data_IF_344497562935
#
_entry.id   IF_344497562935
#
_cell.length_a   1.000
_cell.length_b   1.000
_cell.length_c   1.000
_cell.angle_alpha   90.00
_cell.angle_beta   90.00
_cell.angle_gamma   90.00
#
_symmetry.space_group_name_H-M   'P 1'
#
loop_
_entity.id
_entity.type
_entity.pdbx_description
1 polymer ?
#
# COMPACT_ATOMS: atom_id res chain seq x y z
N UNK A 1 -33.37 23.97 -32.63
CA UNK A 1 -31.77 24.23 -31.66
C UNK A 1 -32.30 23.37 -30.51
N UNK A 2 -31.59 22.55 -30.05
CA UNK A 2 -32.20 21.96 -28.57
C UNK A 2 -30.91 22.15 -27.45
N UNK A 3 -32.12 22.73 -26.88
CA UNK A 3 -31.49 22.90 -25.70
C UNK A 3 -31.38 22.28 -24.40
N UNK A 4 -29.98 22.16 -24.45
CA UNK A 4 -29.20 21.16 -23.34
C UNK A 4 -29.72 21.64 -22.07
N UNK A 5 -30.61 21.02 -21.61
CA UNK A 5 -30.71 21.44 -20.09
C UNK A 5 -29.91 21.52 -19.12
N UNK A 6 -29.91 22.68 -18.17
CA UNK A 6 -28.51 23.14 -17.15
C UNK A 6 -28.16 21.99 -16.11
N UNK A 7 -29.47 21.11 -15.72
CA UNK A 7 -29.53 19.82 -14.94
C UNK A 7 -28.36 19.11 -15.00
N UNK A 8 -27.50 18.91 -15.94
CA UNK A 8 -26.43 18.01 -16.04
C UNK A 8 -25.46 18.49 -16.06
N UNK A 9 -25.01 19.84 -15.90
CA UNK A 9 -23.54 20.57 -15.54
C UNK A 9 -23.87 20.65 -14.15
N UNK A 10 -24.93 20.61 -13.52
CA UNK A 10 -24.76 20.33 -11.95
C UNK A 10 -24.21 18.87 -11.32
N UNK A 11 -24.95 18.41 -11.80
CA UNK A 11 -24.17 16.53 -11.71
C UNK A 11 -22.66 16.55 -12.10
N UNK A 12 -22.11 16.87 -13.35
CA UNK A 12 -20.95 16.84 -13.53
C UNK A 12 -19.97 17.58 -12.16
N UNK A 13 -20.49 18.86 -11.66
CA UNK A 13 -19.75 19.64 -10.98
C UNK A 13 -20.19 19.21 -9.69
N UNK A 14 -20.60 18.31 -9.19
CA UNK A 14 -20.57 17.11 -7.69
C UNK A 14 -19.66 16.52 -7.99
N UNK A 15 -19.76 15.76 -8.96
CA UNK A 15 -18.48 14.36 -9.22
C UNK A 15 -17.13 15.23 -9.11
N UNK A 16 -16.95 16.45 -9.08
CA UNK A 16 -15.56 16.49 -9.59
C UNK A 16 -15.31 17.17 -8.02
N UNK A 17 -16.03 17.63 -7.00
CA UNK A 17 -15.44 17.68 -5.67
C UNK A 17 -15.30 16.07 -5.20
N UNK A 18 -15.42 14.93 -5.57
CA UNK A 18 -15.59 14.16 -4.95
C UNK A 18 -14.03 13.06 -4.46
N UNK A 19 -12.99 13.63 -4.62
CA UNK A 19 -11.54 12.91 -4.99
C UNK A 19 -10.38 13.90 -4.15
N UNK A 20 -10.91 14.48 -3.06
CA UNK A 20 -9.87 14.78 -2.20
C UNK A 20 -9.28 13.79 -1.32
N UNK A 21 -8.51 12.68 -2.24
CA UNK A 21 -8.07 11.85 -0.89
C UNK A 21 -7.13 12.62 -0.06
N UNK A 22 -8.18 12.52 1.08
CA UNK A 22 -7.55 13.37 2.43
C UNK A 22 -6.40 12.96 3.21
N UNK A 23 -5.26 12.99 2.37
CA UNK A 23 -3.91 12.51 3.52
C UNK A 23 -4.21 13.75 4.55
N UNK A 24 -4.45 12.85 6.30
CA UNK A 24 -4.57 13.57 7.12
C UNK A 24 -3.15 13.68 7.64
N UNK A 25 -3.08 14.91 8.29
CA UNK A 25 -1.62 15.45 8.59
C UNK A 25 -1.48 14.63 9.80
N UNK A 26 -0.14 14.19 10.76
CA UNK A 26 -0.40 13.74 11.97
C UNK A 26 1.55 13.83 12.50
N UNK A 27 1.25 13.90 13.80
CA UNK A 27 2.53 14.02 14.84
C UNK A 27 2.84 12.65 14.66
N UNK A 28 1.96 11.83 15.51
CA UNK A 28 2.18 10.85 15.97
C UNK A 28 1.50 9.69 15.83
N UNK A 29 1.72 8.59 15.57
CA UNK A 29 0.38 7.21 15.14
C UNK A 29 -1.18 7.47 16.08
N UNK A 30 -1.04 7.90 17.38
CA UNK A 30 -2.45 8.31 17.59
C UNK A 30 -3.53 8.96 17.25
N UNK A 31 -2.53 9.76 16.34
CA UNK A 31 -3.43 11.23 15.55
C UNK A 31 -3.96 10.40 14.42
N UNK A 32 -3.51 9.38 13.83
CA UNK A 32 -3.98 8.38 12.92
C UNK A 32 -5.04 7.00 13.75
N UNK A 33 -6.00 7.09 12.60
CA UNK A 33 -6.97 6.09 13.55
C UNK A 33 -6.25 4.41 13.27
N UNK A 34 -7.42 3.25 13.60
CA UNK A 34 -6.57 2.29 14.69
C UNK A 34 -5.90 1.16 13.18
N UNK A 35 -6.58 1.75 12.23
CA UNK A 35 -5.97 1.04 10.44
C UNK A 35 -4.93 2.13 10.21
N UNK A 36 -4.62 3.03 10.67
CA UNK A 36 -3.17 3.34 10.24
C UNK A 36 -2.24 3.96 10.86
N UNK A 37 -1.37 4.57 10.21
CA UNK A 37 -0.13 5.09 11.13
C UNK A 37 0.72 6.41 10.63
N UNK A 38 1.23 7.07 11.09
CA UNK A 38 2.14 8.29 10.90
C UNK A 38 3.16 8.13 9.82
N UNK A 39 3.28 8.18 8.94
CA UNK A 39 4.54 8.40 8.13
C UNK A 39 4.99 9.47 8.54
N UNK A 40 6.30 9.90 9.09
CA UNK A 40 6.86 10.95 9.04
C UNK A 40 7.95 10.90 7.66
N UNK A 41 7.74 12.45 7.09
CA UNK A 41 8.49 12.72 5.85
C UNK A 41 9.68 13.59 6.37
N UNK A 42 10.46 14.38 6.04
CA UNK A 42 11.24 15.33 6.48
C UNK A 42 10.02 16.59 6.77
N UNK A 43 9.30 16.79 6.05
CA UNK A 43 8.67 17.95 6.39
C UNK A 43 7.29 17.84 6.74
N UNK A 44 6.77 16.66 6.93
CA UNK A 44 5.36 16.81 7.17
C UNK A 44 5.09 15.09 7.40
N UNK A 45 4.38 14.89 8.91
CA UNK A 45 3.82 13.49 8.61
C UNK A 45 2.09 13.38 8.30
N UNK A 46 2.17 12.01 7.43
CA UNK A 46 0.77 11.50 6.94
C UNK A 46 0.30 10.60 7.25
N UNK A 47 -1.05 10.54 7.62
CA UNK A 47 -1.66 8.99 8.43
C UNK A 47 -1.46 8.46 6.90
N UNK A 48 -1.32 6.80 7.32
CA UNK A 48 -1.45 6.29 5.56
C UNK A 48 -1.61 4.72 6.21
N UNK A 49 -2.52 3.81 5.81
CA UNK A 49 -3.10 3.05 5.55
C UNK A 49 -1.77 1.74 6.29
N UNK A 50 -2.14 1.11 7.47
CA UNK A 50 -1.15 -0.63 7.59
C UNK A 50 -0.80 -1.19 6.84
N UNK A 51 -0.08 -1.65 6.40
CA UNK A 51 0.44 -2.40 5.53
C UNK A 51 -0.20 -4.09 5.61
N UNK A 52 -0.54 -4.59 4.13
CA UNK A 52 -1.29 -5.45 4.01
C UNK A 52 -0.28 -6.70 3.61
N UNK A 53 -0.98 -7.86 3.80
CA UNK A 53 -0.33 -9.35 3.77
C UNK A 53 0.66 -8.93 2.10
N UNK A 54 1.83 -8.92 2.45
CA UNK A 54 2.83 -9.30 1.07
C UNK A 54 3.18 -7.97 1.25
N UNK A 55 2.80 -6.99 1.72
CA UNK A 55 3.36 -5.73 1.62
C UNK A 55 4.62 -5.28 2.56
N UNK A 56 5.79 -4.23 2.45
CA UNK A 56 6.85 -4.26 3.13
C UNK A 56 6.40 -3.65 4.33
N UNK A 57 6.36 -3.88 5.47
CA UNK A 57 6.36 -3.36 6.86
C UNK A 57 6.79 -1.96 7.06
N UNK A 58 6.87 -0.90 6.38
CA UNK A 58 7.27 0.35 6.68
C UNK A 58 6.91 1.11 8.23
N UNK A 59 5.51 0.67 8.43
CA UNK A 59 4.88 1.27 8.90
C UNK A 59 3.64 0.59 9.95
N UNK A 60 4.10 -0.46 9.93
CA UNK A 60 3.80 -1.40 10.40
C UNK A 60 2.51 -2.61 9.90
N UNK A 61 1.79 -3.90 10.28
CA UNK A 61 1.26 -4.77 9.69
C UNK A 61 -0.12 -4.61 9.85
N UNK A 62 -1.13 -4.60 9.42
CA UNK A 62 -2.58 -4.66 9.55
C UNK A 62 -2.66 -6.10 10.47
N UNK A 63 -4.38 -6.14 11.30
CA UNK A 63 -4.01 -6.93 12.38
C UNK A 63 -4.19 -8.69 12.21
N UNK A 64 -3.53 -9.11 12.72
CA UNK A 64 -3.21 -10.26 12.29
C UNK A 64 -2.55 -10.90 11.11
N UNK A 65 -1.08 -10.09 11.02
CA UNK A 65 -0.28 -9.70 10.27
C UNK A 65 0.94 -9.80 11.42
N UNK A 66 2.28 -10.05 10.90
CA UNK A 66 3.57 -9.65 11.57
C UNK A 66 4.51 -9.13 10.52
N UNK A 67 5.47 -8.43 11.04
CA UNK A 67 6.71 -8.21 10.32
C UNK A 67 7.66 -9.20 10.16
N UNK A 68 7.73 -10.40 9.13
CA UNK A 68 8.64 -11.38 8.83
C UNK A 68 10.09 -10.76 8.72
N UNK A 69 11.87 -11.51 9.07
CA UNK A 69 13.11 -11.13 8.55
C UNK A 69 12.98 -10.56 7.75
N UNK A 70 12.13 -10.61 6.91
CA UNK A 70 12.90 -9.82 5.48
C UNK A 70 12.07 -8.62 5.17
N UNK A 71 11.28 -8.12 6.10
CA UNK A 71 10.74 -6.49 6.47
C UNK A 71 9.33 -6.91 5.54
N UNK A 72 8.43 -7.80 5.26
CA UNK A 72 7.44 -8.12 4.63
C UNK A 72 5.91 -8.51 6.09
N UNK A 73 4.92 -8.16 5.89
CA UNK A 73 3.79 -8.77 6.61
C UNK A 73 3.51 -9.85 6.05
N UNK A 74 3.56 -10.82 7.18
CA UNK A 74 2.90 -12.15 6.88
C UNK A 74 1.90 -12.39 8.10
N UNK A 75 0.75 -13.54 7.79
CA UNK A 75 -0.19 -14.00 8.46
C UNK A 75 0.24 -14.79 9.69
N UNK A 76 0.14 -14.50 11.55
CA UNK A 76 0.68 -15.11 12.18
C UNK A 76 0.21 -16.77 12.06
N UNK A 77 1.39 -17.35 12.04
CA UNK A 77 0.75 -18.91 11.82
C UNK A 77 1.38 -19.38 10.76
N UNK A 78 1.90 -18.19 9.97
CA UNK A 78 2.27 -19.42 8.64
C UNK A 78 3.94 -19.57 8.64
N UNK A 79 3.99 -20.75 8.14
CA UNK A 79 6.15 -20.95 8.16
C UNK A 79 6.37 -19.51 7.16
N UNK A 80 7.65 -19.65 6.90
CA UNK A 80 8.13 -18.66 6.63
C UNK A 80 7.72 -18.71 5.21
N UNK A 81 7.54 -18.16 4.16
CA UNK A 81 7.91 -18.15 2.55
C UNK A 81 9.13 -18.28 2.12
N UNK A 82 9.61 -19.50 2.05
CA UNK A 82 10.62 -20.00 1.19
C UNK A 82 10.66 -19.72 -0.38
N UNK A 83 10.61 -18.59 -0.94
CA UNK A 83 11.28 -18.25 -1.96
C UNK A 83 12.04 -18.92 -2.63
N UNK A 84 11.43 -19.41 -3.56
CA UNK A 84 11.79 -20.85 -4.25
C UNK A 84 13.19 -21.10 -4.19
N UNK A 85 13.83 -21.84 -3.84
CA UNK A 85 14.65 -22.98 -4.16
C UNK A 85 14.29 -23.80 -5.21
N UNK A 86 14.39 -23.34 -6.35
CA UNK A 86 14.53 -23.65 -7.46
C UNK A 86 15.35 -22.71 -8.54
N UNK A 87 16.08 -22.81 -8.09
CA UNK A 87 17.14 -22.50 -8.96
C UNK A 87 17.44 -23.72 -10.29
N UNK A 88 16.88 -23.11 -11.76
CA UNK A 88 17.25 -23.98 -12.72
C UNK A 88 18.52 -23.88 -13.15
N UNK A 89 18.99 -25.15 -12.29
CA UNK A 89 20.44 -25.40 -12.89
C UNK A 89 20.80 -25.43 -14.87
N UNK A 90 21.33 -23.90 -14.73
CA UNK A 90 21.68 -24.09 -15.92
C UNK A 90 22.52 -24.96 -17.00
N UNK A 91 22.14 -25.99 -17.38
CA UNK A 91 23.12 -26.65 -18.58
C UNK A 91 24.71 -25.98 -18.73
N UNK A 92 25.49 -26.52 -18.26
CA UNK A 92 26.97 -26.06 -18.87
C UNK A 92 27.63 -26.25 -20.31
N UNK A 93 27.15 -25.02 -21.06
CA UNK A 93 27.29 -25.63 -22.47
C UNK A 93 28.61 -25.02 -22.57
N UNK A 94 29.37 -26.33 -22.60
CA UNK A 94 30.94 -26.36 -22.99
C UNK A 94 30.87 -26.08 -24.11
N UNK A 95 30.82 -25.20 -24.88
CA UNK A 95 31.46 -24.59 -26.79
C UNK A 95 32.81 -24.71 -26.40
N UNK A 96 33.19 -25.69 -26.70
CA UNK A 96 35.08 -26.47 -27.06
C UNK A 96 35.71 -25.01 -28.05
N UNK A 97 36.83 -24.54 -28.13
CA UNK A 97 37.72 -23.76 -28.89
C UNK A 97 39.21 -24.41 -28.66
#
# INVERSE_FOLDING_TARGET
>A
MRFLAPAHLVVLGLLSLGITAYAQSCSENVDCGRNHCCLRTVVLGVCIPLSAEGAFCACGCAPGLKCDEENICVTVGLPPRTDGADDPEQPDEDQGV
#
